data_IF_263415437687
#
_entry.id   IF_263415437687
#
_cell.length_a   1.000
_cell.length_b   1.000
_cell.length_c   1.000
_cell.angle_alpha   90.00
_cell.angle_beta   90.00
_cell.angle_gamma   90.00
#
_symmetry.space_group_name_H-M   'P 1'
#
loop_
_entity.id
_entity.type
_entity.pdbx_description
1 polymer ?
#
# COMPACT_ATOMS: atom_id res chain seq x y z
N UNK A 1 24.01 -0.67 -15.02
CA UNK A 1 23.19 -1.91 -13.91
C UNK A 1 22.22 -1.73 -14.08
N UNK A 2 21.02 -2.24 -14.21
CA UNK A 2 19.84 -2.30 -14.16
C UNK A 2 19.23 -2.19 -12.47
N UNK A 3 20.36 -2.49 -11.43
CA UNK A 3 20.18 -2.53 -10.00
C UNK A 3 21.26 -1.04 -9.10
N UNK A 4 21.87 -0.59 -10.33
CA UNK A 4 22.93 0.21 -9.55
C UNK A 4 22.41 1.70 -8.52
N UNK A 5 20.95 1.52 -8.77
CA UNK A 5 20.94 2.25 -7.61
C UNK A 5 19.84 2.42 -6.43
N UNK A 6 20.03 0.71 -6.50
CA UNK A 6 18.31 0.41 -5.78
C UNK A 6 19.38 -0.07 -4.17
N UNK A 7 18.65 0.69 -3.38
CA UNK A 7 19.26 0.31 -1.98
C UNK A 7 18.84 -1.23 -1.45
N UNK A 8 20.01 -2.15 -0.58
CA UNK A 8 20.06 -3.06 -0.39
C UNK A 8 18.67 -3.72 0.01
N UNK A 9 18.27 -3.20 1.32
CA UNK A 9 17.32 -3.06 1.97
C UNK A 9 15.97 -3.11 1.27
N UNK A 10 15.77 -2.48 -0.01
CA UNK A 10 14.68 -2.47 -0.74
C UNK A 10 14.76 -3.69 -1.81
N UNK A 11 16.27 -3.94 -2.30
CA UNK A 11 16.26 -5.16 -3.11
C UNK A 11 15.41 -6.55 -2.27
N UNK A 12 15.93 -6.67 -0.86
CA UNK A 12 15.81 -7.38 -0.02
C UNK A 12 14.56 -7.97 0.44
N UNK A 13 13.73 -7.15 0.95
CA UNK A 13 12.10 -6.30 1.00
C UNK A 13 11.75 -7.44 -0.44
N UNK A 14 11.73 -6.78 -1.73
CA UNK A 14 11.28 -7.47 -2.85
C UNK A 14 11.39 -8.50 -3.12
N UNK A 15 12.65 -9.07 -3.17
CA UNK A 15 12.89 -10.90 -3.21
C UNK A 15 12.20 -11.23 -2.06
N UNK A 16 12.16 -10.98 -0.86
CA UNK A 16 11.34 -11.67 0.28
C UNK A 16 9.85 -11.61 0.21
N UNK A 17 9.47 -10.70 -0.11
CA UNK A 17 8.04 -10.43 -0.68
C UNK A 17 7.67 -11.63 -1.62
N UNK A 18 8.07 -11.53 -2.66
CA UNK A 18 7.46 -12.73 -3.49
C UNK A 18 7.84 -13.80 -3.60
N UNK A 19 9.02 -14.27 -2.78
CA UNK A 19 9.20 -15.68 -2.15
C UNK A 19 8.57 -16.17 -1.03
N UNK A 20 8.09 -15.39 -0.64
CA UNK A 20 6.88 -15.74 0.81
C UNK A 20 5.47 -15.70 -0.03
N UNK A 21 4.92 -15.23 -1.06
CA UNK A 21 3.68 -15.76 -1.86
C UNK A 21 3.49 -16.64 -2.62
N UNK A 22 4.75 -17.11 -3.22
CA UNK A 22 5.31 -18.03 -3.84
C UNK A 22 5.11 -19.58 -3.07
N UNK A 23 5.79 -19.34 -1.88
CA UNK A 23 6.10 -20.47 -0.90
C UNK A 23 4.44 -20.94 -0.38
N UNK A 24 3.59 -19.22 -0.13
CA UNK A 24 2.25 -19.24 0.61
C UNK A 24 1.14 -20.36 -0.51
N UNK A 25 1.46 -19.94 -1.41
CA UNK A 25 0.33 -20.60 -3.02
C UNK A 25 1.38 -22.14 -3.11
N UNK A 26 2.47 -22.49 -3.28
CA UNK A 26 3.00 -24.12 -3.01
C UNK A 26 2.51 -25.08 -1.67
N UNK A 27 2.09 -24.08 -0.43
CA UNK A 27 1.72 -24.92 0.61
C UNK A 27 0.34 -25.21 0.66
N UNK A 28 -0.35 -24.46 0.20
CA UNK A 28 -1.86 -24.51 0.03
C UNK A 28 -2.40 -24.64 -1.29
N UNK A 29 -1.62 -25.18 -2.33
CA UNK A 29 -1.95 -25.42 -3.24
C UNK A 29 -3.28 -26.65 -3.50
N UNK A 30 -2.62 -27.73 -2.72
CA UNK A 30 -3.98 -29.07 -2.49
C UNK A 30 -5.28 -28.24 -1.79
N UNK A 31 -5.19 -27.77 -0.80
CA UNK A 31 -6.25 -27.20 -0.28
C UNK A 31 -6.87 -26.47 -1.01
N UNK A 32 -6.53 -25.06 -2.27
CA UNK A 32 -6.85 -24.41 -3.17
C UNK A 32 -7.60 -25.29 -4.41
N UNK A 33 -7.14 -25.95 -4.72
CA UNK A 33 -7.63 -26.48 -5.99
C UNK A 33 -8.51 -28.04 -5.40
N UNK A 34 -8.82 -28.43 -4.35
CA UNK A 34 -9.32 -29.40 -3.97
C UNK A 34 -10.43 -29.44 -3.91
N UNK A 35 -11.95 -30.16 -4.73
CA UNK A 35 -13.29 -29.82 -4.44
C UNK A 35 -14.16 -29.98 -3.01
N UNK A 36 -13.36 -30.72 -2.45
CA UNK A 36 -13.99 -30.77 -1.08
C UNK A 36 -13.76 -30.28 0.17
N UNK A 37 -13.23 -29.00 -0.05
CA UNK A 37 -12.99 -27.74 0.42
C UNK A 37 -13.17 -26.55 -0.11
N UNK A 38 -14.28 -26.38 -0.86
CA UNK A 38 -14.72 -25.22 -2.01
C UNK A 38 -15.77 -24.62 -1.33
N UNK A 39 -16.69 -25.70 -1.00
CA UNK A 39 -17.58 -24.92 0.13
C UNK A 39 -17.51 -24.04 1.44
N UNK A 40 -16.39 -24.72 1.94
CA UNK A 40 -15.69 -23.96 3.26
C UNK A 40 -14.76 -22.37 2.84
N UNK A 41 -14.03 -22.83 1.78
CA UNK A 41 -13.56 -22.15 1.17
C UNK A 41 -14.55 -20.77 0.86
N UNK A 42 -15.38 -20.77 -0.02
CA UNK A 42 -16.61 -19.75 -0.51
C UNK A 42 -17.04 -19.11 1.00
N UNK A 43 -17.27 -20.09 1.92
CA UNK A 43 -18.09 -19.63 3.02
C UNK A 43 -17.13 -18.28 4.18
N UNK A 44 -16.12 -18.52 4.26
CA UNK A 44 -14.84 -17.88 4.31
C UNK A 44 -14.64 -16.91 3.66
N UNK A 45 -14.59 -16.98 2.60
CA UNK A 45 -14.43 -15.60 1.51
C UNK A 45 -15.82 -14.38 2.02
N UNK A 46 -16.56 -14.77 2.01
CA UNK A 46 -18.02 -14.46 2.46
C UNK A 46 -17.68 -13.74 3.82
N UNK A 47 -17.81 -14.59 4.38
CA UNK A 47 -17.58 -13.79 5.94
C UNK A 47 -16.32 -12.97 6.28
N UNK A 48 -15.37 -12.37 5.29
CA UNK A 48 -14.46 -11.80 4.67
C UNK A 48 -14.86 -10.64 4.16
N UNK A 49 -15.39 -10.88 2.88
CA UNK A 49 -15.66 -10.42 1.65
C UNK A 49 -16.73 -9.05 2.32
N UNK A 50 -17.53 -9.79 3.61
CA UNK A 50 -18.97 -8.64 3.88
C UNK A 50 -18.05 -6.92 4.23
N UNK A 51 -17.91 -7.88 5.44
CA UNK A 51 -17.34 -6.97 6.76
C UNK A 51 -16.30 -5.67 5.80
N UNK A 52 -15.24 -6.39 4.87
CA UNK A 52 -13.91 -5.39 4.50
C UNK A 52 -14.93 -4.63 3.43
N UNK A 53 -15.92 -4.75 2.72
CA UNK A 53 -16.70 -4.14 1.58
C UNK A 53 -16.98 -3.13 2.47
N UNK A 54 -17.61 -3.34 3.49
CA UNK A 54 -18.66 -2.07 4.54
C UNK A 54 -17.46 -1.56 5.12
N UNK A 55 -16.62 -1.43 5.48
CA UNK A 55 -14.93 -0.71 6.47
C UNK A 55 -15.69 0.88 5.90
N UNK A 56 -16.26 1.76 6.56
CA UNK A 56 -16.00 3.07 6.83
C UNK A 56 -15.92 3.84 7.86
N UNK A 57 -15.64 5.41 7.58
CA UNK A 57 -15.27 6.11 8.90
C UNK A 57 -16.07 6.51 9.62
N UNK A 58 -17.84 5.96 9.46
CA UNK A 58 -19.36 6.68 9.81
C UNK A 58 -19.61 6.46 11.27
N UNK A 59 -18.45 5.71 12.03
CA UNK A 59 -18.49 5.68 13.68
C UNK A 59 -17.62 4.88 14.07
N UNK A 60 -17.28 5.18 15.18
CA UNK A 60 -16.56 3.92 15.73
C UNK A 60 -16.85 2.53 16.02
N UNK A 61 -18.09 2.72 16.34
CA UNK A 61 -19.23 1.52 16.67
C UNK A 61 -18.69 0.59 15.36
N UNK A 62 -19.23 1.72 14.03
CA UNK A 62 -19.11 0.86 12.85
C UNK A 62 -18.11 -0.27 12.22
N UNK A 63 -16.93 0.56 12.53
CA UNK A 63 -15.58 0.32 12.54
C UNK A 63 -15.50 -0.70 13.55
N UNK A 64 -15.77 -0.70 14.40
CA UNK A 64 -15.15 -1.62 15.44
C UNK A 64 -16.14 -3.35 15.85
N UNK A 65 -17.20 -2.93 14.79
CA UNK A 65 -17.88 -4.49 14.69
C UNK A 65 -17.08 -4.65 13.29
N UNK A 66 -16.61 -3.92 12.37
CA UNK A 66 -15.86 -4.83 11.14
C UNK A 66 -14.62 -5.24 11.62
N UNK A 67 -13.72 -4.70 12.62
CA UNK A 67 -12.80 -5.27 13.09
C UNK A 67 -13.08 -6.61 14.23
N UNK A 68 -14.33 -6.71 14.61
CA UNK A 68 -14.62 -7.70 15.44
C UNK A 68 -14.97 -8.90 14.74
N UNK A 69 -15.44 -8.43 14.04
CA UNK A 69 -16.50 -9.83 12.80
C UNK A 69 -14.95 -10.34 12.62
N UNK A 70 -13.89 -9.52 12.23
CA UNK A 70 -13.03 -10.04 11.36
C UNK A 70 -11.79 -11.01 12.29
N UNK A 71 -11.41 -9.98 13.21
CA UNK A 71 -10.80 -10.63 14.67
C UNK A 71 -11.46 -12.13 14.98
N UNK A 72 -12.82 -12.25 15.38
CA UNK A 72 -13.72 -13.45 15.27
C UNK A 72 -13.70 -14.63 14.65
N UNK A 73 -13.31 -14.01 13.11
CA UNK A 73 -13.52 -15.19 12.14
C UNK A 73 -12.25 -15.42 12.23
N UNK A 74 -10.65 -15.18 12.20
CA UNK A 74 -9.54 -15.23 12.94
C UNK A 74 -9.18 -16.41 13.59
N UNK A 75 -9.95 -16.11 14.95
CA UNK A 75 -9.58 -16.80 15.99
C UNK A 75 -10.48 -17.82 16.20
N UNK A 76 -11.14 -18.40 14.85
CA UNK A 76 -11.93 -19.23 15.13
C UNK A 76 -13.46 -19.39 16.17
N UNK A 77 -13.93 -18.07 16.68
CA UNK A 77 -14.62 -17.56 17.29
C UNK A 77 -16.23 -17.17 16.67
N UNK A 78 -16.01 -17.07 15.05
CA UNK A 78 -16.92 -16.76 13.99
C UNK A 78 -17.38 -18.25 13.57
N UNK A 79 -18.32 -18.77 12.74
CA UNK A 79 -18.77 -18.93 11.91
C UNK A 79 -18.31 -19.03 10.47
N UNK A 80 -17.67 -19.22 9.17
CA UNK A 80 -17.17 -20.66 9.53
C UNK A 80 -16.07 -20.61 10.24
N UNK A 81 -15.95 -21.89 11.13
CA UNK A 81 -14.98 -22.42 11.99
C UNK A 81 -13.49 -22.19 11.75
N UNK A 82 -12.55 -21.25 11.23
CA UNK A 82 -11.32 -21.18 10.74
C UNK A 82 -10.45 -22.81 10.76
N UNK A 83 -10.60 -22.93 11.88
CA UNK A 83 -10.03 -23.92 12.93
C UNK A 83 -10.31 -25.22 12.23
N UNK A 84 -10.96 -25.55 11.88
CA UNK A 84 -11.85 -26.97 11.66
C UNK A 84 -10.69 -27.51 10.43
N UNK A 85 -10.22 -26.63 9.62
CA UNK A 85 -9.31 -27.09 8.74
C UNK A 85 -7.79 -26.35 8.61
N UNK A 86 -7.04 -27.79 8.98
CA UNK A 86 -5.17 -26.97 9.12
C UNK A 86 -4.88 -25.92 8.51
N UNK A 87 -5.52 -25.64 7.41
CA UNK A 87 -4.79 -24.58 6.46
C UNK A 87 -6.15 -23.50 6.18
N UNK A 88 -7.14 -23.52 7.02
CA UNK A 88 -8.35 -22.52 6.82
C UNK A 88 -7.94 -21.47 7.61
N UNK A 89 -7.02 -21.32 8.72
CA UNK A 89 -6.70 -19.87 9.30
C UNK A 89 -5.55 -19.00 8.50
N UNK A 90 -4.84 -19.53 7.62
CA UNK A 90 -3.72 -19.37 6.73
C UNK A 90 -4.41 -19.01 5.34
N UNK A 91 -5.23 -19.61 4.65
CA UNK A 91 -6.08 -19.03 3.77
C UNK A 91 -7.08 -17.81 4.19
N UNK A 92 -7.66 -17.74 5.38
CA UNK A 92 -8.33 -16.71 5.86
C UNK A 92 -7.45 -15.36 6.03
N UNK A 93 -6.46 -15.46 6.73
CA UNK A 93 -5.50 -14.32 6.75
C UNK A 93 -5.11 -13.79 5.23
N UNK A 94 -4.75 -15.19 4.21
CA UNK A 94 -4.00 -14.43 2.89
C UNK A 94 -4.88 -13.77 2.02
N UNK A 95 -6.33 -14.38 2.51
CA UNK A 95 -7.58 -13.69 1.16
C UNK A 95 -8.10 -12.52 1.61
N UNK A 96 -7.69 -12.07 3.25
CA UNK A 96 -8.44 -11.02 3.86
C UNK A 96 -7.33 -9.98 3.70
N UNK A 97 -5.64 -10.50 3.55
CA UNK A 97 -4.56 -9.29 3.03
C UNK A 97 -5.28 -9.16 1.46
N UNK A 98 -5.24 -9.83 0.65
CA UNK A 98 -5.54 -9.38 -0.64
C UNK A 98 -6.70 -8.66 -0.86
N UNK A 99 -8.26 -9.16 0.18
CA UNK A 99 -9.11 -8.11 -0.08
C UNK A 99 -8.82 -6.79 0.18
N UNK A 100 -8.41 -6.52 1.32
CA UNK A 100 -7.85 -5.20 1.76
C UNK A 100 -6.91 -4.28 0.63
N UNK A 101 -5.80 -5.58 0.04
CA UNK A 101 -5.37 -4.79 -1.07
C UNK A 101 -6.07 -4.14 -2.14
N UNK A 102 -7.16 -5.28 -2.70
CA UNK A 102 -8.10 -4.85 -3.46
C UNK A 102 -8.93 -3.30 -3.00
N UNK A 103 -8.99 -3.02 -1.82
CA UNK A 103 -9.72 -1.62 -1.67
C UNK A 103 -8.82 -0.73 -1.96
N UNK A 104 -7.52 -0.79 -1.80
CA UNK A 104 -6.74 0.42 -2.18
C UNK A 104 -6.55 0.69 -3.74
N UNK A 105 -6.78 -0.62 -4.38
CA UNK A 105 -7.03 -0.41 -6.34
C UNK A 105 -8.66 0.30 -6.50
N UNK A 106 -9.65 -0.11 -5.71
CA UNK A 106 -10.98 0.19 -6.08
C UNK A 106 -11.57 1.57 -5.32
N UNK A 107 -11.40 1.50 -3.82
CA UNK A 107 -12.38 2.22 -2.99
C UNK A 107 -11.51 3.27 -2.71
N UNK A 108 -9.81 3.14 -2.36
CA UNK A 108 -9.26 4.38 -1.91
C UNK A 108 -8.82 5.75 -3.11
N UNK A 109 -8.52 4.59 -4.44
CA UNK A 109 -8.38 5.02 -5.46
C UNK A 109 -9.79 5.99 -6.28
N UNK A 110 -10.73 6.18 -5.82
CA UNK A 110 -11.77 6.81 -5.61
C UNK A 110 -11.77 8.07 -4.96
N UNK A 111 -12.37 7.34 -3.36
CA UNK A 111 -12.45 8.13 -2.18
C UNK A 111 -11.24 7.82 -1.31
N UNK A 112 -10.28 8.87 -1.49
CA UNK A 112 -8.71 8.66 -1.04
C UNK A 112 -8.89 8.98 0.49
N UNK A 113 -9.73 9.74 0.85
CA UNK A 113 -10.27 9.74 2.38
C UNK A 113 -10.28 8.21 3.12
N UNK A 114 -11.09 7.25 2.71
CA UNK A 114 -11.67 6.04 3.10
C UNK A 114 -9.96 4.98 3.09
N UNK A 115 -8.72 5.66 2.65
CA UNK A 115 -7.63 5.09 2.87
C UNK A 115 -7.36 4.60 4.73
N UNK A 116 -7.99 5.86 5.38
CA UNK A 116 -7.68 5.89 7.09
C UNK A 116 -8.62 5.06 7.70
N UNK A 117 -9.91 4.50 7.91
CA UNK A 117 -10.78 3.64 8.20
C UNK A 117 -10.02 2.19 7.81
N UNK A 118 -9.52 1.93 6.32
CA UNK A 118 -9.11 0.60 6.06
C UNK A 118 -7.63 0.19 6.82
N UNK A 119 -6.58 1.27 7.11
CA UNK A 119 -5.87 1.14 7.42
C UNK A 119 -5.40 1.27 9.32
N UNK A 120 -6.63 1.45 9.42
CA UNK A 120 -6.75 1.25 10.97
C UNK A 120 -7.18 -0.19 11.38
N UNK A 121 -7.98 -0.84 10.31
CA UNK A 121 -8.37 -1.98 10.54
C UNK A 121 -7.29 -2.97 10.17
N UNK A 122 -6.19 -2.30 9.20
CA UNK A 122 -4.96 -3.25 8.56
C UNK A 122 -3.91 -3.36 9.87
N UNK A 123 -3.44 -2.48 10.24
CA UNK A 123 -3.00 -1.83 11.95
C UNK A 123 -3.58 -2.73 13.04
N UNK A 124 -4.70 -2.53 13.29
CA UNK A 124 -5.16 -3.25 14.63
C UNK A 124 -5.07 -5.05 14.07
N UNK A 125 -5.45 -5.53 12.97
CA UNK A 125 -5.47 -6.50 12.97
C UNK A 125 -4.21 -7.47 12.95
N UNK A 126 -3.07 -6.28 12.03
CA UNK A 126 -1.58 -6.91 11.92
C UNK A 126 -0.78 -6.80 13.81
N UNK A 127 -1.51 -6.18 14.40
CA UNK A 127 -0.75 -6.24 15.89
C UNK A 127 -1.34 -7.43 16.56
N UNK A 128 -2.45 -8.47 15.90
CA UNK A 128 -2.76 -9.31 16.50
C UNK A 128 -2.23 -10.75 15.60
N UNK A 129 -2.16 -10.45 14.70
CA UNK A 129 -1.65 -11.06 14.09
C UNK A 129 -0.73 -11.05 12.92
N UNK A 130 0.40 -10.98 13.11
CA UNK A 130 1.75 -10.57 12.53
C UNK A 130 2.11 -11.10 10.97
N UNK A 131 1.32 -12.37 11.30
CA UNK A 131 1.71 -13.05 9.94
C UNK A 131 0.58 -12.49 8.81
N UNK A 132 -0.14 -11.85 9.13
CA UNK A 132 -1.01 -11.56 8.03
C UNK A 132 -0.82 -10.05 7.81
N UNK A 133 0.12 -9.16 8.51
CA UNK A 133 0.43 -7.94 8.10
C UNK A 133 1.73 -8.41 6.91
N UNK A 134 2.20 -9.83 7.17
CA UNK A 134 3.40 -9.79 6.56
C UNK A 134 2.81 -10.18 5.50
N UNK A 135 1.55 -11.07 5.11
CA UNK A 135 0.63 -11.72 3.74
C UNK A 135 0.34 -10.04 3.37
N UNK A 136 -0.16 -9.27 4.03
CA UNK A 136 -0.58 -8.06 3.58
C UNK A 136 0.61 -7.03 2.82
N UNK A 137 2.16 -7.23 3.37
CA UNK A 137 2.44 -6.53 2.77
C UNK A 137 2.99 -6.84 1.62
N UNK A 138 2.82 -8.45 1.28
CA UNK A 138 3.85 -9.07 -0.09
C UNK A 138 2.63 -8.65 -1.17
N UNK A 139 1.27 -9.09 -0.43
CA UNK A 139 0.35 -8.41 -1.71
C UNK A 139 -0.19 -6.87 -2.03
N UNK A 140 0.51 -6.10 -1.06
CA UNK A 140 0.51 -4.95 -1.33
C UNK A 140 2.01 -4.45 -2.12
N UNK A 141 3.24 -5.45 -2.67
CA UNK A 141 4.16 -5.38 -3.31
C UNK A 141 3.42 -5.53 -4.42
N UNK A 142 3.01 -7.03 -4.90
CA UNK A 142 2.70 -7.97 -5.66
C UNK A 142 1.47 -6.89 -6.47
N UNK A 143 0.94 -5.72 -5.97
CA UNK A 143 -0.39 -5.24 -6.40
C UNK A 143 0.25 -3.91 -6.68
N UNK A 144 1.37 -3.30 -5.92
CA UNK A 144 1.72 -1.95 -6.36
C UNK A 144 3.43 -2.26 -5.93
N UNK A 145 4.11 -2.42 -6.68
CA UNK A 145 5.63 -2.69 -6.59
C UNK A 145 6.18 -1.76 -6.29
N UNK A 146 5.83 -0.47 -6.43
CA UNK A 146 6.26 1.18 -5.87
C UNK A 146 6.24 1.13 -4.41
N UNK A 147 5.35 0.40 -3.93
CA UNK A 147 5.48 0.51 -1.85
C UNK A 147 7.15 0.02 -1.98
N UNK A 148 7.98 -0.51 -2.30
CA UNK A 148 8.79 -0.71 -2.37
C UNK A 148 9.79 0.33 -3.24
N UNK A 149 10.48 1.14 -3.11
CA UNK A 149 10.96 1.65 -3.65
C UNK A 149 12.10 1.57 -4.75
N UNK A 150 11.86 0.56 -5.60
CA UNK A 150 12.39 -0.19 -6.87
C UNK A 150 11.80 0.60 -8.03
N UNK A 151 12.04 0.69 -9.39
CA UNK A 151 11.59 1.27 -10.41
C UNK A 151 12.61 0.37 -10.77
N UNK A 152 12.07 -1.52 -11.28
CA UNK A 152 12.76 -1.66 -12.47
C UNK A 152 12.60 -1.57 -13.94
N UNK A 153 14.21 -1.20 -15.09
CA UNK A 153 13.64 -0.97 -16.00
C UNK A 153 13.48 -2.50 -16.62
N UNK A 154 12.76 -2.59 -17.98
CA UNK A 154 12.62 -3.93 -18.73
C UNK A 154 14.46 -4.72 -18.70
N UNK A 155 14.06 -5.54 -18.85
CA UNK A 155 15.22 -6.21 -18.60
C UNK A 155 15.61 -6.79 -20.41
N UNK A 156 16.55 -7.06 -20.77
CA UNK A 156 17.01 -7.52 -21.73
C UNK A 156 16.20 -9.07 -22.00
N UNK A 157 15.87 -9.16 -23.27
CA UNK A 157 14.89 -10.35 -23.51
C UNK A 157 13.75 -10.99 -22.70
N UNK A 158 13.59 -9.62 -21.80
CA UNK A 158 12.23 -9.43 -20.97
C UNK A 158 11.20 -8.38 -22.35
N UNK A 159 9.89 -9.56 -22.65
CA UNK A 159 8.88 -9.11 -23.18
C UNK A 159 7.99 -8.32 -22.57
N UNK A 160 7.22 -7.25 -23.13
CA UNK A 160 6.87 -6.51 -23.07
C UNK A 160 5.72 -6.28 -21.85
N UNK A 161 4.81 -7.35 -21.94
CA UNK A 161 3.77 -8.01 -21.33
C UNK A 161 4.41 -8.57 -19.98
N UNK A 162 5.28 -8.86 -19.60
CA UNK A 162 6.21 -9.09 -18.29
C UNK A 162 6.57 -8.30 -17.96
N UNK A 163 7.42 -7.31 -18.52
CA UNK A 163 7.64 -6.07 -18.36
C UNK A 163 6.80 -5.19 -17.15
N UNK A 164 5.87 -4.83 -17.90
CA UNK A 164 4.39 -4.09 -17.53
C UNK A 164 3.51 -5.60 -16.15
N UNK A 165 3.15 -6.55 -16.39
CA UNK A 165 3.00 -7.65 -15.19
C UNK A 165 4.28 -7.41 -14.10
N UNK A 166 5.43 -6.92 -14.35
CA UNK A 166 6.22 -6.45 -13.16
C UNK A 166 6.41 -5.50 -12.76
N UNK A 167 5.55 -3.87 -13.44
CA UNK A 167 5.04 -3.08 -12.61
C UNK A 167 3.59 -2.95 -11.99
N UNK A 168 3.08 -4.00 -11.97
CA UNK A 168 2.04 -4.01 -11.28
C UNK A 168 0.74 -3.96 -12.51
N UNK A 169 0.58 -3.58 -13.58
CA UNK A 169 -0.47 -3.35 -15.04
C UNK A 169 -1.07 -4.04 -15.04
N UNK A 170 -2.37 -4.12 -14.91
CA UNK A 170 -3.22 -5.28 -15.07
C UNK A 170 -3.35 -5.74 -16.97
N UNK A 171 -3.76 -7.05 -17.19
CA UNK A 171 -4.39 -6.95 -18.76
C UNK A 171 -5.73 -7.84 -18.54
N UNK A 172 -6.36 -7.13 -19.58
CA UNK A 172 -7.76 -7.68 -20.04
C UNK A 172 -7.75 -9.07 -20.62
N UNK A 173 -8.69 -9.74 -20.73
CA UNK A 173 -9.09 -11.29 -20.88
C UNK A 173 -8.37 -11.13 -22.66
N UNK A 174 -8.49 -10.54 -23.27
CA UNK A 174 -8.05 -9.97 -24.47
C UNK A 174 -7.04 -9.50 -25.04
N UNK A 175 -5.71 -9.68 -23.69
CA UNK A 175 -4.56 -9.65 -23.63
C UNK A 175 -4.40 -7.31 -24.03
N UNK A 176 -5.44 -7.13 -23.76
CA UNK A 176 -4.80 -5.42 -23.61
C UNK A 176 -4.31 -5.37 -22.19
N UNK A 177 -3.22 -4.26 -22.65
CA UNK A 177 -2.90 -3.45 -20.84
C UNK A 177 -3.76 -2.46 -20.65
N UNK A 178 -3.58 -2.26 -19.14
CA UNK A 178 -4.49 -1.32 -18.42
C UNK A 178 -4.14 -0.28 -19.31
N UNK A 179 -5.30 0.86 -19.18
CA UNK A 179 -4.65 2.38 -19.61
C UNK A 179 -4.21 3.04 -18.33
N UNK A 180 -3.27 3.59 -18.69
CA UNK A 180 -1.95 4.51 -17.82
C UNK A 180 -3.01 6.06 -17.00
N UNK A 181 -4.50 5.82 -17.20
CA UNK A 181 -4.96 6.33 -16.35
C UNK A 181 -5.71 5.29 -15.27
N UNK A 182 -6.23 4.49 -15.46
CA UNK A 182 -6.74 3.72 -14.51
C UNK A 182 -5.49 2.84 -13.63
N UNK A 183 -3.77 2.60 -14.22
CA UNK A 183 -2.69 2.49 -13.55
C UNK A 183 -2.72 3.25 -13.04
N UNK A 184 -2.87 4.52 -12.89
CA UNK A 184 -1.75 6.13 -12.13
C UNK A 184 -2.76 5.78 -11.44
N UNK A 185 -4.29 6.00 -11.51
CA UNK A 185 -5.42 6.08 -10.08
C UNK A 185 -5.24 4.69 -9.33
N UNK A 186 -5.18 3.52 -10.04
CA UNK A 186 -4.86 2.38 -8.86
C UNK A 186 -3.40 2.41 -8.18
N UNK A 187 -2.53 2.94 -8.48
CA UNK A 187 -1.07 2.86 -8.06
C UNK A 187 -1.31 3.87 -6.82
N UNK A 188 -1.88 5.26 -7.09
CA UNK A 188 -2.04 6.10 -6.31
C UNK A 188 -3.42 6.13 -4.71
N UNK A 189 -4.17 5.30 -5.48
CA UNK A 189 -5.06 4.45 -4.28
C UNK A 189 -4.26 3.52 -3.22
N UNK A 190 -3.64 2.58 -3.71
CA UNK A 190 -2.66 1.66 -2.67
C UNK A 190 -1.10 2.66 -2.64
N UNK A 191 -0.50 3.97 -2.85
CA UNK A 191 0.18 4.19 -1.95
C UNK A 191 -0.02 5.06 -0.79
N UNK A 192 -1.70 5.70 -1.18
CA UNK A 192 -2.19 6.60 0.00
C UNK A 192 -2.74 5.38 0.77
N UNK A 193 -3.01 4.32 0.61
CA UNK A 193 -3.33 3.56 1.58
C UNK A 193 -2.31 2.79 2.29
N UNK A 194 -0.88 2.64 1.75
CA UNK A 194 0.17 2.23 2.34
C UNK A 194 0.97 3.72 3.11
N UNK A 195 0.50 4.60 2.78
CA UNK A 195 0.90 5.96 3.95
C UNK A 195 0.25 6.46 4.92
N UNK A 196 -0.93 5.87 4.52
CA UNK A 196 -2.14 5.81 5.59
C UNK A 196 -1.98 4.89 6.84
N UNK A 197 -1.85 3.62 6.39
CA UNK A 197 -1.10 2.68 7.80
C UNK A 197 -0.07 3.20 8.20
N UNK A 198 1.16 3.68 7.86
CA UNK A 198 2.22 4.06 8.71
C UNK A 198 1.78 5.31 9.77
N UNK A 199 0.76 6.61 9.55
CA UNK A 199 0.11 7.67 10.10
C UNK A 199 -0.55 7.00 10.96
N UNK A 200 -1.66 6.10 10.86
CA UNK A 200 -2.65 5.64 11.35
C UNK A 200 -2.06 5.45 13.14
N UNK A 201 -2.68 5.71 14.36
CA UNK A 201 -2.28 5.39 15.66
C UNK A 201 -2.83 4.17 16.22
N UNK A 202 -2.40 3.27 16.98
CA UNK A 202 -2.97 2.65 17.46
C UNK A 202 -3.68 2.82 18.26
N UNK A 203 -4.54 2.10 18.65
CA UNK A 203 -6.21 2.01 19.20
C UNK A 203 -5.61 2.11 20.47
N UNK A 204 -6.94 2.60 21.25
CA UNK A 204 -6.80 3.21 22.80
C UNK A 204 -6.39 1.60 23.67
N UNK A 205 -5.35 1.96 24.30
CA UNK A 205 -4.87 0.85 25.22
C UNK A 205 -4.27 -0.09 24.76
N UNK A 206 -3.56 0.06 23.83
CA UNK A 206 -2.74 -1.11 22.80
C UNK A 206 -1.32 -0.59 23.10
N UNK A 207 -0.32 -0.78 23.90
CA UNK A 207 0.71 -0.91 24.37
C UNK A 207 2.18 -1.27 22.84
N UNK A 208 1.21 -2.36 22.74
CA UNK A 208 2.49 -2.90 21.62
C UNK A 208 3.09 -1.70 20.36
N UNK A 209 4.12 -1.81 20.22
CA UNK A 209 4.34 -0.79 18.90
C UNK A 209 3.65 -0.94 18.02
N UNK A 210 3.85 0.22 17.18
CA UNK A 210 3.31 0.21 15.90
C UNK A 210 3.74 -0.58 14.79
N UNK A 211 2.85 -1.92 14.59
CA UNK A 211 3.65 -2.86 13.27
C UNK A 211 4.34 -2.22 12.32
N UNK A 212 3.87 -0.97 11.48
CA UNK A 212 5.03 -0.69 10.42
C UNK A 212 4.32 0.99 10.41
N UNK A 213 5.47 1.65 11.11
CA UNK A 213 5.07 2.92 11.72
C UNK A 213 5.95 4.50 10.50
N UNK A 214 5.69 5.49 11.12
CA UNK A 214 6.15 6.34 10.24
C UNK A 214 7.56 6.41 9.63
N UNK A 215 8.36 5.49 10.46
CA UNK A 215 10.10 5.38 9.65
C UNK A 215 9.35 5.14 7.86
N UNK A 216 8.46 4.08 7.67
CA UNK A 216 8.65 3.21 6.46
C UNK A 216 7.95 4.78 5.58
N UNK A 217 7.47 5.72 5.82
CA UNK A 217 7.03 6.52 5.13
C UNK A 217 8.56 7.64 4.55
N UNK A 218 8.90 7.91 6.29
CA UNK A 218 10.44 8.46 5.78
C UNK A 218 11.60 7.66 4.88
N UNK A 219 11.50 6.12 4.82
CA UNK A 219 12.15 5.65 4.20
C UNK A 219 11.87 5.41 3.05
N UNK A 220 10.62 5.23 2.51
CA UNK A 220 10.09 5.31 0.84
C UNK A 220 10.74 6.95 0.35
N UNK A 221 10.26 7.52 1.28
CA UNK A 221 10.70 9.41 0.57
C UNK A 221 12.24 9.41 -0.06
N UNK A 222 13.31 8.74 1.20
CA UNK A 222 14.36 9.03 0.94
C UNK A 222 15.00 8.17 -0.51
N UNK A 223 14.26 6.99 0.17
CA UNK A 223 14.91 6.09 -1.37
C UNK A 223 14.32 6.21 -2.65
N UNK A 224 12.85 6.79 -2.75
CA UNK A 224 12.49 7.05 -3.72
C UNK A 224 13.72 8.72 -4.69
N UNK A 225 13.78 9.75 -3.45
CA UNK A 225 15.08 10.92 -3.78
C UNK A 225 16.31 10.20 -4.20
N UNK A 226 16.70 8.99 -3.75
CA UNK A 226 17.88 8.81 -4.39
C UNK A 226 18.20 7.94 -5.74
N UNK A 227 16.70 7.97 -6.05
CA UNK A 227 16.86 6.88 -7.82
C UNK A 227 16.90 7.81 -9.21
N UNK A 228 17.65 8.17 -9.66
CA UNK A 228 17.62 9.16 -10.84
C UNK A 228 16.49 9.33 -11.65
N UNK A 229 15.66 10.01 -11.72
CA UNK A 229 14.51 10.27 -12.60
C UNK A 229 14.50 9.84 -14.43
N UNK A 230 13.19 9.41 -14.59
CA UNK A 230 13.72 8.71 -15.91
C UNK A 230 12.25 9.22 -16.20
N UNK A 231 12.06 9.61 -17.67
CA UNK A 231 11.17 9.84 -18.42
C UNK A 231 9.87 9.30 -18.48
N UNK A 232 10.56 7.35 -18.44
CA UNK A 232 9.49 6.67 -18.93
C UNK A 232 8.54 6.44 -17.65
N UNK A 233 8.48 6.53 -16.45
CA UNK A 233 8.11 6.92 -15.13
C UNK A 233 7.72 7.81 -14.22
N UNK A 234 8.35 8.75 -14.97
CA UNK A 234 8.58 10.32 -14.33
C UNK A 234 7.02 10.68 -13.99
N UNK A 235 5.81 10.89 -14.81
CA UNK A 235 4.54 10.92 -13.75
C UNK A 235 4.11 9.86 -13.14
N UNK A 236 4.56 8.65 -13.32
CA UNK A 236 4.27 7.71 -11.87
C UNK A 236 4.92 8.32 -10.91
N UNK A 237 5.91 8.45 -10.65
CA UNK A 237 7.20 9.20 -9.61
C UNK A 237 6.28 10.13 -8.99
N UNK A 238 6.67 11.21 -9.85
CA UNK A 238 5.65 12.07 -9.22
C UNK A 238 4.65 12.13 -8.33
N UNK A 239 3.66 11.32 -9.32
CA UNK A 239 2.01 11.14 -8.70
C UNK A 239 2.43 10.42 -7.07
N UNK A 240 3.35 9.34 -6.97
CA UNK A 240 3.56 8.94 -5.84
C UNK A 240 3.70 9.59 -4.67
N UNK A 241 4.79 10.74 -4.99
CA UNK A 241 5.29 11.46 -4.26
C UNK A 241 4.42 12.32 -3.84
N UNK A 242 3.85 12.88 -4.38
CA UNK A 242 2.68 13.75 -3.93
C UNK A 242 1.66 12.97 -3.30
N UNK A 243 0.85 11.38 -3.50
CA UNK A 243 0.22 10.72 -2.80
C UNK A 243 0.69 10.31 -0.88
N UNK A 244 2.01 10.45 -1.38
CA UNK A 244 2.41 9.91 0.04
C UNK A 244 2.44 11.51 0.90
N UNK A 245 3.23 12.53 0.36
CA UNK A 245 3.02 13.83 0.63
C UNK A 245 1.82 14.42 1.91
N UNK A 246 0.92 14.14 0.98
CA UNK A 246 -0.78 14.83 0.80
C UNK A 246 -1.32 13.98 2.15
N UNK A 247 -0.65 12.36 2.57
CA UNK A 247 -1.19 11.47 3.22
C UNK A 247 -0.62 11.74 4.73
N UNK A 248 1.13 11.99 4.36
CA UNK A 248 1.79 11.19 5.74
C UNK A 248 2.78 12.83 5.90
N UNK A 249 2.55 13.95 5.07
CA UNK A 249 3.60 15.10 5.23
C UNK A 249 3.54 15.58 6.32
N UNK A 250 2.41 16.36 6.46
CA UNK A 250 1.88 16.83 8.05
C UNK A 250 2.45 15.86 9.09
N UNK A 251 2.36 14.60 9.04
CA UNK A 251 2.79 13.68 10.42
C UNK A 251 4.12 13.94 10.27
N UNK A 252 4.82 13.39 9.07
CA UNK A 252 6.22 13.55 8.74
C UNK A 252 6.90 15.07 9.06
N UNK A 253 6.14 16.00 8.92
CA UNK A 253 6.94 17.60 9.58
C UNK A 253 6.36 17.96 10.56
N UNK A 254 5.33 17.03 11.58
CA UNK A 254 5.55 17.31 13.25
C UNK A 254 6.37 16.20 13.87
N UNK A 255 7.05 15.12 12.90
CA UNK A 255 7.94 14.02 13.65
C UNK A 255 8.91 14.84 13.18
N UNK A 256 9.76 14.97 12.26
CA UNK A 256 11.24 15.18 12.36
C UNK A 256 11.26 17.03 11.74
N UNK A 257 10.80 17.80 12.44
CA UNK A 257 10.31 19.50 11.49
C UNK A 257 11.33 19.91 10.64
N UNK A 258 12.95 19.42 10.99
CA UNK A 258 13.87 20.32 10.69
C UNK A 258 14.37 19.24 9.38
N UNK A 259 14.51 17.97 9.65
CA UNK A 259 14.91 17.02 8.69
C UNK A 259 14.02 17.37 7.39
N UNK A 260 12.65 17.08 7.85
CA UNK A 260 11.54 16.55 6.60
C UNK A 260 11.94 18.05 5.78
N UNK A 261 11.51 19.07 6.59
CA UNK A 261 12.04 20.45 5.65
C UNK A 261 13.16 20.36 4.45
N UNK A 262 14.50 19.75 5.11
CA UNK A 262 15.56 19.59 4.04
C UNK A 262 14.82 18.65 3.11
N UNK A 263 14.58 17.97 3.27
CA UNK A 263 13.85 16.33 2.34
C UNK A 263 12.85 17.79 1.17
N UNK A 264 12.26 18.45 1.72
CA UNK A 264 11.69 18.79 1.11
C UNK A 264 12.47 20.05 0.00
N UNK A 265 13.08 20.54 0.70
CA UNK A 265 13.78 21.32 -0.10
C UNK A 265 14.95 21.06 -0.93
N UNK A 266 15.40 19.82 -0.70
CA UNK A 266 16.16 19.16 -1.38
C UNK A 266 14.83 18.59 -2.56
N UNK A 267 14.01 17.83 -2.55
CA UNK A 267 13.10 17.69 -3.59
C UNK A 267 12.94 18.46 -4.61
N UNK A 268 12.63 19.88 -4.13
CA UNK A 268 12.12 20.89 -5.05
C UNK A 268 13.26 21.77 -5.60
N UNK A 269 14.58 21.81 -4.78
CA UNK A 269 15.86 22.40 -5.84
C UNK A 269 16.95 21.57 -6.53
N UNK A 270 16.75 20.75 -6.00
CA UNK A 270 17.14 18.99 -7.19
C UNK A 270 16.75 18.30 -7.65
N UNK A 271 16.01 17.35 -6.79
CA UNK A 271 15.24 16.20 -7.38
C UNK A 271 13.76 16.71 -8.58
N UNK A 272 13.50 17.59 -8.23
CA UNK A 272 11.95 17.94 -8.81
C UNK A 272 12.54 18.67 -10.58
N UNK A 273 13.95 19.27 -10.28
CA UNK A 273 14.57 19.56 -11.50
C UNK A 273 15.07 18.87 -12.89
N UNK A 274 15.52 18.11 -12.19
CA UNK A 274 16.16 16.69 -13.00
C UNK A 274 14.36 16.01 -13.38
N UNK A 275 13.50 15.56 -12.44
CA UNK A 275 12.03 15.21 -12.79
C UNK A 275 11.69 16.05 -14.38
N UNK A 276 11.40 17.41 -14.08
CA UNK A 276 11.53 18.11 -15.26
C UNK A 276 11.95 17.83 -16.49
N UNK A 277 12.90 18.03 -16.09
CA UNK A 277 14.54 18.15 -17.40
C UNK A 277 14.00 16.50 -18.24
N UNK A 278 13.71 15.48 -17.45
CA UNK A 278 13.57 14.11 -18.09
C UNK A 278 12.08 13.81 -18.58
N UNK A 279 11.31 14.83 -18.36
CA UNK A 279 10.03 14.70 -18.35
C UNK A 279 9.90 15.75 -20.00
N UNK A 280 10.66 16.27 -20.71
CA UNK A 280 10.38 17.42 -21.34
C UNK A 280 9.77 18.43 -21.12
N UNK A 281 9.89 19.28 -20.17
CA UNK A 281 9.04 20.45 -19.76
C UNK A 281 7.74 20.23 -18.82
N UNK A 282 7.43 19.49 -18.42
CA UNK A 282 6.50 19.27 -17.41
C UNK A 282 5.11 18.29 -18.31
N UNK A 283 4.83 17.14 -17.24
CA UNK A 283 3.33 17.11 -17.22
C UNK A 283 2.52 17.25 -15.92
N UNK A 284 1.00 17.08 -16.14
CA UNK A 284 0.26 17.34 -15.35
C UNK A 284 0.51 16.92 -13.55
N UNK A 285 1.23 15.47 -13.47
CA UNK A 285 1.46 15.34 -12.27
C UNK A 285 2.80 16.02 -11.44
N UNK A 286 3.68 16.64 -12.47
CA UNK A 286 4.95 17.15 -11.78
C UNK A 286 4.24 18.64 -11.78
N UNK A 287 3.09 19.35 -11.83
CA UNK A 287 2.82 20.69 -11.86
C UNK A 287 2.04 21.14 -10.93
N UNK A 288 1.34 19.25 -10.04
CA UNK A 288 0.39 19.30 -9.09
C UNK A 288 1.55 19.16 -7.39
N UNK A 289 2.94 18.27 -8.16
CA UNK A 289 3.72 18.64 -6.79
C UNK A 289 4.41 19.37 -7.12
N UNK A 290 4.71 20.46 -7.85
CA UNK A 290 5.35 21.86 -8.17
C UNK A 290 4.33 22.51 -7.19
N UNK A 291 3.17 22.46 -7.40
CA UNK A 291 2.38 23.96 -6.83
C UNK A 291 2.27 23.13 -5.02
N UNK A 292 1.95 21.86 -4.60
CA UNK A 292 2.22 21.18 -3.57
C UNK A 292 3.56 22.38 -2.30
N UNK A 293 4.59 21.69 -3.18
CA UNK A 293 6.25 21.73 -2.72
C UNK A 293 6.28 23.36 -2.38
N UNK A 294 5.66 24.28 -3.44
CA UNK A 294 5.94 25.89 -3.06
C UNK A 294 5.13 26.20 -1.98
N UNK A 295 3.67 25.61 -1.96
CA UNK A 295 2.58 26.34 -0.87
C UNK A 295 3.39 25.73 0.47
N UNK A 296 3.85 23.89 0.38
CA UNK A 296 4.76 23.62 1.93
C UNK A 296 5.67 24.42 2.38
N UNK A 297 6.73 24.89 1.16
CA UNK A 297 8.12 25.55 1.61
C UNK A 297 7.82 27.38 1.80
N UNK A 298 6.66 27.54 1.73
CA UNK A 298 6.20 29.00 1.10
C UNK A 298 5.83 29.32 2.73
N UNK A 299 4.80 28.48 3.01
CA UNK A 299 4.01 28.65 4.25
C UNK A 299 4.68 27.65 5.68
N UNK A 300 5.66 26.93 5.61
CA UNK A 300 5.78 26.17 6.54
C UNK A 300 5.30 25.21 7.20
N UNK A 301 3.87 24.74 5.86
CA UNK A 301 2.66 24.10 6.96
C UNK A 301 2.43 23.40 5.68
N UNK A 302 1.63 21.83 5.97
CA UNK A 302 1.38 21.00 5.51
C UNK A 302 -0.19 20.40 5.97
N UNK A 303 -0.98 20.76 5.52
CA UNK A 303 -2.84 20.32 6.27
C UNK A 303 -2.31 18.68 6.31
N UNK A 304 -3.48 18.56 7.53
CA UNK A 304 -3.76 16.96 7.97
C UNK A 304 -4.36 16.55 6.64
N UNK A 305 -4.13 15.22 6.34
CA UNK A 305 -4.80 14.47 5.43
C UNK A 305 -6.28 14.18 5.70
N UNK A 306 -7.31 14.87 4.87
CA UNK A 306 -8.55 14.56 4.62
C UNK A 306 -8.69 12.91 5.12
N UNK A 307 -9.86 13.07 6.21
CA UNK A 307 -10.43 11.15 6.69
C UNK A 307 -9.26 10.64 7.82
N UNK A 308 -8.46 11.98 8.28
CA UNK A 308 -7.72 10.94 9.44
C UNK A 308 -8.57 10.96 10.71
N UNK A 309 -8.71 8.98 11.18
CA UNK A 309 -9.55 9.01 12.19
C UNK A 309 -8.69 9.72 13.78
N UNK A 310 -9.67 10.20 14.75
CA UNK A 310 -8.83 10.05 15.81
C UNK A 310 -8.25 8.81 16.60
N UNK A 311 -7.23 9.15 17.72
CA UNK A 311 -6.85 7.81 18.46
C UNK A 311 -7.87 6.52 18.60
N UNK A 312 -9.05 7.33 19.06
CA UNK A 312 -9.85 5.83 19.59
C UNK A 312 -11.23 6.31 18.88
N UNK A 313 -10.99 6.05 17.51
CA UNK A 313 -11.62 5.44 16.65
C UNK A 313 -12.61 3.94 16.83
N UNK A 314 -11.05 2.91 16.76
CA UNK A 314 -11.37 1.77 16.72
C UNK A 314 -10.43 1.44 18.43
#
# INVERSE_FOLDING_TARGET
>A
DPFEYIDQESFDIYIRSHQFLKYYRETCKDFLQSPATKKFRFECQKAINIPVNAISGVSEQHLRDKYDRLQNLLTGQLLPNVTHHPQGVIFCKNHLAKKIVGQGETLVSSKPEMAFPVAMIVVALWNEHPDFGELFLAHLHEACPFTIPIFLQQQEGQSNEDYYKSLGCKYSEDGTVEKQDKFLKRMSGLIRLYASITVTKQRKNVTKIHPYGLQHSWRWLAAVLNIEPRADICDLCATLILDMLEVAGNVLWTAYPKQFYKLLTLLMEQYFPRMRHVAGGGGGPLVRLEEFLNNALSTGFIRLADGILPPNFL
#
